data_IF_737479260020
#
_entry.id   IF_737479260020
#
_cell.length_a   1.000
_cell.length_b   1.000
_cell.length_c   1.000
_cell.angle_alpha   90.00
_cell.angle_beta   90.00
_cell.angle_gamma   90.00
#
_symmetry.space_group_name_H-M   'P 1'
#
loop_
_entity.id
_entity.type
_entity.pdbx_description
1 polymer ?
#
# COMPACT_ATOMS: atom_id res chain seq x y z
N UNK A 1 29.87 -13.24 -31.75
CA UNK A 1 28.55 -13.10 -32.30
C UNK A 1 27.37 -12.61 -31.02
N UNK A 2 27.93 -11.63 -30.13
CA UNK A 2 27.41 -11.12 -28.84
C UNK A 2 26.76 -10.33 -28.94
N UNK A 3 26.55 -8.95 -29.81
CA UNK A 3 26.43 -7.93 -29.96
C UNK A 3 24.91 -7.10 -30.32
N UNK A 4 24.26 -8.69 -30.79
CA UNK A 4 22.86 -7.82 -31.75
C UNK A 4 21.54 -7.76 -30.53
N UNK A 5 22.15 -8.17 -29.13
CA UNK A 5 21.02 -8.48 -27.98
C UNK A 5 20.81 -6.94 -27.09
N UNK A 6 22.06 -6.39 -27.10
CA UNK A 6 22.18 -5.20 -26.68
C UNK A 6 21.66 -3.80 -26.99
N UNK A 7 21.71 -4.00 -28.44
CA UNK A 7 20.81 -3.07 -29.27
C UNK A 7 19.46 -3.30 -29.47
N UNK A 8 18.92 -4.76 -29.67
CA UNK A 8 17.69 -4.41 -29.37
C UNK A 8 17.11 -3.66 -28.25
N UNK A 9 17.24 -4.11 -27.11
CA UNK A 9 16.85 -3.60 -26.15
C UNK A 9 16.92 -1.88 -25.60
N UNK A 10 18.17 -1.36 -26.18
CA UNK A 10 17.96 -0.15 -26.09
C UNK A 10 16.79 0.37 -27.17
N UNK A 11 16.91 0.26 -28.21
CA UNK A 11 15.62 0.47 -29.34
C UNK A 11 14.59 0.11 -28.38
N UNK A 12 14.05 -0.68 -27.74
CA UNK A 12 12.46 -0.79 -27.21
C UNK A 12 12.69 0.23 -25.95
N UNK A 13 13.54 0.56 -25.20
CA UNK A 13 13.45 1.67 -24.12
C UNK A 13 13.17 2.61 -24.78
N UNK A 14 14.08 3.18 -25.67
CA UNK A 14 13.94 4.71 -26.46
C UNK A 14 13.15 4.88 -27.30
N UNK A 15 12.45 4.02 -27.83
CA UNK A 15 11.03 4.00 -28.47
C UNK A 15 10.03 4.05 -27.66
N UNK A 16 9.81 3.07 -26.73
CA UNK A 16 8.82 3.41 -25.41
C UNK A 16 8.94 4.85 -25.08
N UNK A 17 9.72 5.51 -24.77
CA UNK A 17 9.86 6.98 -24.20
C UNK A 17 9.52 7.76 -24.98
N UNK A 18 10.00 7.75 -26.12
CA UNK A 18 9.44 8.75 -27.47
C UNK A 18 8.10 8.60 -27.99
N UNK A 19 7.29 7.33 -27.71
CA UNK A 19 5.88 7.33 -28.17
C UNK A 19 5.20 7.88 -27.23
N UNK A 20 5.13 7.63 -25.48
CA UNK A 20 4.97 7.73 -24.69
C UNK A 20 5.05 9.49 -24.71
N UNK A 21 6.14 10.33 -24.68
CA UNK A 21 6.40 11.49 -25.17
C UNK A 21 5.69 12.06 -26.67
N UNK A 22 5.37 11.57 -27.17
CA UNK A 22 4.14 11.71 -28.69
C UNK A 22 3.06 12.05 -28.34
N UNK A 23 2.65 11.14 -27.76
CA UNK A 23 1.18 11.10 -26.64
C UNK A 23 0.59 12.49 -26.34
N UNK A 24 1.53 12.65 -25.64
CA UNK A 24 1.30 13.81 -24.87
C UNK A 24 1.49 15.05 -25.24
N UNK A 25 2.29 15.42 -26.01
CA UNK A 25 2.26 16.76 -26.82
C UNK A 25 1.47 16.33 -27.91
N UNK A 26 0.89 15.60 -28.35
CA UNK A 26 -0.32 15.47 -29.47
C UNK A 26 -1.55 16.22 -28.54
N UNK A 27 -1.85 15.83 -27.20
CA UNK A 27 -2.62 16.21 -26.56
C UNK A 27 -2.87 17.92 -26.35
N UNK A 28 -1.71 18.19 -26.38
CA UNK A 28 -1.64 19.77 -25.74
C UNK A 28 -1.75 20.59 -26.42
N UNK A 29 -1.53 19.99 -28.26
CA UNK A 29 -1.74 20.83 -29.21
C UNK A 29 -3.28 21.24 -29.56
N UNK A 30 -4.38 20.71 -28.98
CA UNK A 30 -5.75 20.76 -29.36
C UNK A 30 -6.92 21.29 -28.87
N UNK A 31 -5.85 21.71 -27.28
CA UNK A 31 -7.26 22.72 -26.29
C UNK A 31 -6.87 23.91 -26.32
N UNK A 32 -7.73 24.28 -26.93
CA UNK A 32 -8.28 26.39 -26.50
C UNK A 32 -7.57 26.31 -24.93
N UNK A 33 -7.34 27.64 -24.75
CA UNK A 33 -6.75 27.15 -22.89
C UNK A 33 -8.17 27.42 -22.55
N UNK A 34 -8.43 26.31 -21.88
CA UNK A 34 -9.53 26.10 -21.36
C UNK A 34 -9.12 27.01 -19.75
N UNK A 35 -10.17 27.79 -19.62
CA UNK A 35 -10.00 28.53 -18.29
C UNK A 35 -9.63 27.72 -17.07
N UNK A 36 -8.54 27.59 -16.42
CA UNK A 36 -8.42 26.77 -15.15
C UNK A 36 -9.13 26.62 -13.98
N UNK A 37 -10.03 26.11 -13.64
CA UNK A 37 -10.70 25.81 -13.02
C UNK A 37 -9.98 25.99 -11.41
N UNK A 38 -10.81 26.62 -10.70
CA UNK A 38 -9.95 27.15 -9.54
C UNK A 38 -11.04 26.13 -7.93
N UNK A 39 -10.18 25.33 -7.57
CA UNK A 39 -10.64 24.39 -6.63
C UNK A 39 -11.94 25.25 -5.84
N UNK A 40 -12.92 24.73 -5.59
CA UNK A 40 -13.90 25.46 -4.27
C UNK A 40 -13.81 24.64 -2.99
N UNK A 41 -13.98 25.45 -2.10
CA UNK A 41 -14.29 25.47 -0.66
C UNK A 41 -14.33 23.88 -0.21
N UNK A 42 -15.85 23.35 -1.12
CA UNK A 42 -16.74 22.52 -0.92
C UNK A 42 -15.50 21.33 -1.41
N UNK A 43 -14.90 21.03 -2.73
CA UNK A 43 -13.62 20.36 -3.25
C UNK A 43 -12.64 20.31 -2.20
N UNK A 44 -12.21 21.11 -1.49
CA UNK A 44 -11.32 20.96 -0.38
C UNK A 44 -11.66 20.30 0.60
N UNK A 45 -12.49 21.06 1.02
CA UNK A 45 -13.30 19.90 2.00
C UNK A 45 -13.66 18.29 2.15
N UNK A 46 -14.27 18.42 0.97
CA UNK A 46 -13.90 16.87 0.52
C UNK A 46 -13.02 16.23 0.29
N UNK A 47 -11.71 16.74 -0.22
CA UNK A 47 -10.33 16.33 -0.06
C UNK A 47 -9.97 15.56 1.43
N UNK A 48 -10.19 17.05 2.21
CA UNK A 48 -9.55 16.47 3.94
C UNK A 48 -10.70 15.43 4.10
N UNK A 49 -11.63 15.20 4.16
CA UNK A 49 -12.69 14.11 4.48
C UNK A 49 -12.29 12.82 4.11
N UNK A 50 -11.60 12.70 2.68
CA UNK A 50 -10.88 11.36 2.41
C UNK A 50 -9.53 11.54 2.57
N UNK A 51 -9.13 12.58 2.93
CA UNK A 51 -7.67 12.24 3.76
C UNK A 51 -7.78 12.19 5.31
N UNK A 52 -8.58 12.64 6.09
CA UNK A 52 -8.80 12.07 7.29
C UNK A 52 -9.58 10.61 7.96
N UNK A 53 -10.26 10.05 6.48
CA UNK A 53 -10.38 8.86 6.49
C UNK A 53 -9.40 8.01 6.62
N UNK A 54 -8.36 8.28 5.14
CA UNK A 54 -7.35 7.38 5.35
C UNK A 54 -6.13 7.24 6.72
N UNK A 55 -6.32 8.70 6.79
CA UNK A 55 -5.61 8.82 8.33
C UNK A 55 -5.66 7.86 9.70
N UNK A 56 -7.33 7.99 9.72
CA UNK A 56 -8.02 6.92 10.91
C UNK A 56 -8.50 5.29 10.11
N UNK A 57 -7.05 5.19 8.98
CA UNK A 57 -7.11 3.65 8.59
C UNK A 57 -8.64 2.96 8.35
N UNK A 58 -9.75 3.90 7.69
CA UNK A 58 -11.17 3.68 7.56
C UNK A 58 -11.29 3.45 6.02
N UNK A 59 -10.43 2.57 5.72
CA UNK A 59 -10.56 2.14 4.15
C UNK A 59 -11.80 1.60 3.13
N UNK A 60 -12.54 0.99 4.47
CA UNK A 60 -14.14 1.13 3.84
C UNK A 60 -14.61 2.28 3.43
N UNK A 61 -14.39 3.07 4.00
CA UNK A 61 -14.89 4.48 3.93
C UNK A 61 -14.03 5.76 2.83
N UNK A 62 -12.80 5.03 2.88
CA UNK A 62 -12.41 5.48 1.25
C UNK A 62 -12.84 5.41 0.05
N UNK A 63 -12.84 3.69 0.19
CA UNK A 63 -13.43 3.57 -1.07
C UNK A 63 -14.48 4.00 -1.48
N UNK A 64 -15.63 4.19 -0.21
CA UNK A 64 -16.86 4.04 -0.51
C UNK A 64 -16.95 5.76 -1.82
N UNK A 65 -15.70 6.46 -1.50
CA UNK A 65 -15.83 7.77 -1.63
C UNK A 65 -15.70 7.63 -3.66
N UNK A 66 -14.82 6.64 -3.90
CA UNK A 66 -14.08 5.65 -5.06
C UNK A 66 -15.47 6.05 -6.26
N UNK A 67 -15.33 6.80 -7.29
CA UNK A 67 -16.32 6.75 -8.64
C UNK A 67 -16.18 5.08 -9.52
N UNK A 68 -16.90 4.87 -9.57
CA UNK A 68 -17.14 3.49 -10.31
C UNK A 68 -16.46 2.34 -9.08
N UNK A 69 -16.71 2.14 -8.23
CA UNK A 69 -15.51 1.53 -7.18
C UNK A 69 -15.17 0.19 -7.91
N UNK A 70 -13.89 0.04 -7.82
CA UNK A 70 -12.99 -1.08 -8.00
C UNK A 70 -13.55 -1.69 -6.65
N UNK A 71 -13.93 -3.45 -6.44
CA UNK A 71 -14.35 -4.29 -5.05
C UNK A 71 -12.84 -4.94 -4.86
N UNK A 72 -12.07 -3.83 -3.90
CA UNK A 72 -10.91 -4.00 -3.21
C UNK A 72 -11.03 -4.52 -2.41
N UNK A 73 -11.93 -5.57 -1.71
CA UNK A 73 -12.42 -6.16 -0.97
C UNK A 73 -11.99 -6.16 0.17
N UNK A 74 -12.21 -4.68 0.53
CA UNK A 74 -11.82 -4.52 2.18
C UNK A 74 -12.97 -4.63 2.94
N UNK A 75 -14.19 -5.12 2.58
CA UNK A 75 -15.22 -5.43 3.64
C UNK A 75 -14.94 -6.76 4.30
N UNK A 76 -13.50 -7.62 3.85
CA UNK A 76 -13.47 -9.04 4.04
C UNK A 76 -12.43 -8.89 5.51
N UNK A 77 -12.81 -8.85 6.41
CA UNK A 77 -11.58 -9.56 7.33
C UNK A 77 -10.74 -10.67 7.18
N UNK A 78 -9.39 -10.42 7.56
CA UNK A 78 -8.67 -11.55 7.08
C UNK A 78 -8.99 -13.10 7.97
N UNK A 79 -8.88 -14.24 7.81
CA UNK A 79 -9.46 -15.11 8.03
C UNK A 79 -8.64 -15.94 9.45
N UNK A 80 -7.47 -15.21 9.43
CA UNK A 80 -6.48 -16.47 10.23
C UNK A 80 -6.50 -14.79 11.82
N UNK A 81 -5.55 -15.34 12.63
CA UNK A 81 -5.48 -14.60 13.66
C UNK A 81 -4.34 -13.61 13.13
N UNK A 82 -3.51 -13.99 12.97
CA UNK A 82 -2.02 -13.32 12.23
C UNK A 82 -2.35 -12.22 11.28
N UNK A 83 -3.11 -12.80 10.23
CA UNK A 83 -4.13 -11.78 9.22
C UNK A 83 -4.46 -10.63 10.04
N UNK A 84 -5.34 -10.94 10.93
CA UNK A 84 -6.52 -9.64 11.54
C UNK A 84 -5.15 -8.52 12.03
N UNK A 85 -4.25 -9.74 12.83
CA UNK A 85 -3.29 -8.65 13.76
C UNK A 85 -2.38 -7.98 12.89
N UNK A 86 -1.94 -8.27 11.79
CA UNK A 86 -1.39 -7.74 10.89
C UNK A 86 -2.27 -6.44 10.05
N UNK A 87 -3.29 -6.56 9.99
CA UNK A 87 -4.04 -5.76 9.31
C UNK A 87 -4.61 -5.16 10.04
N UNK A 88 -4.71 -5.37 11.41
CA UNK A 88 -5.30 -3.97 12.31
C UNK A 88 -4.04 -3.07 12.31
N UNK A 89 -2.37 -4.09 12.60
CA UNK A 89 -0.90 -2.54 12.55
C UNK A 89 -0.98 -1.96 11.47
N UNK A 90 -1.41 -2.96 10.47
CA UNK A 90 -1.50 -1.66 9.26
C UNK A 90 -2.11 -0.92 9.03
N UNK A 91 -3.03 -0.99 9.50
CA UNK A 91 -4.16 0.49 9.77
C UNK A 91 -3.93 0.89 10.37
N UNK A 92 -3.53 1.13 11.20
CA UNK A 92 -2.92 1.83 12.93
C UNK A 92 -1.87 2.92 12.35
N UNK A 93 -1.01 2.24 11.57
CA UNK A 93 0.11 2.66 11.01
C UNK A 93 -0.05 3.81 10.28
N UNK A 94 -1.12 4.41 9.64
CA UNK A 94 -1.53 5.64 9.17
C UNK A 94 -0.99 6.10 8.92
N UNK A 95 -0.42 7.33 8.78
CA UNK A 95 -0.46 8.79 9.18
C UNK A 95 -0.07 9.62 7.58
N UNK A 96 -1.00 10.72 7.47
CA UNK A 96 -1.47 11.46 6.43
C UNK A 96 -0.90 12.68 6.61
N UNK A 97 -0.37 13.02 5.36
CA UNK A 97 0.00 14.66 5.72
C UNK A 97 0.26 15.18 4.32
N UNK A 98 0.01 16.62 4.27
CA UNK A 98 -0.42 17.22 2.91
C UNK A 98 0.47 18.48 3.01
N UNK A 99 0.86 19.29 1.97
CA UNK A 99 1.47 20.62 1.54
C UNK A 99 0.73 21.38 1.46
N UNK A 100 -0.48 21.24 1.43
CA UNK A 100 -1.87 22.46 1.00
C UNK A 100 -2.89 21.57 0.13
N UNK A 101 -3.81 22.57 -0.06
CA UNK A 101 -5.28 21.93 -0.52
C UNK A 101 -4.57 21.19 -1.87
N UNK A 102 -6.32 21.44 -2.43
CA UNK A 102 -6.58 21.00 -3.61
C UNK A 102 -5.76 21.84 -4.89
N UNK A 103 -5.37 21.30 -5.90
CA UNK A 103 -4.82 22.18 -7.39
C UNK A 103 -5.54 21.91 -8.00
N UNK A 104 -5.36 22.83 -9.35
CA UNK A 104 -6.10 22.61 -10.77
C UNK A 104 -4.85 22.19 -11.76
N UNK A 105 -4.90 20.88 -13.03
CA UNK A 105 -4.34 21.18 -13.92
C UNK A 105 -5.60 21.32 -15.09
N UNK A 106 -5.67 22.05 -15.79
CA UNK A 106 -6.63 22.31 -16.61
C UNK A 106 -8.34 22.55 -16.27
N UNK A 107 -8.96 21.58 -16.44
CA UNK A 107 -10.43 21.36 -15.92
C UNK A 107 -10.56 20.18 -14.73
N UNK A 108 -9.28 20.03 -13.98
CA UNK A 108 -9.08 18.41 -13.63
C UNK A 108 -8.91 19.05 -12.14
N UNK A 109 -9.53 18.79 -10.83
CA UNK A 109 -8.85 19.26 -9.93
C UNK A 109 -8.20 18.03 -9.15
N UNK A 110 -7.27 18.08 -8.48
CA UNK A 110 -6.55 17.12 -7.93
C UNK A 110 -5.90 17.25 -6.45
N UNK A 111 -5.51 16.59 -5.36
CA UNK A 111 -4.92 16.55 -4.47
C UNK A 111 -3.94 15.22 -4.29
N UNK A 112 -2.67 16.18 -3.43
CA UNK A 112 -1.65 15.54 -3.25
C UNK A 112 -1.74 15.07 -1.70
N UNK A 113 -1.07 13.92 -1.19
CA UNK A 113 -0.69 13.42 -0.05
C UNK A 113 0.38 12.83 0.25
N UNK A 114 1.08 12.87 1.17
CA UNK A 114 2.12 11.71 1.97
C UNK A 114 1.81 10.86 2.63
N UNK A 115 1.85 9.74 2.60
CA UNK A 115 1.30 8.27 3.47
C UNK A 115 1.92 8.07 3.69
N UNK A 116 2.45 8.09 5.14
CA UNK A 116 3.44 6.98 5.80
C UNK A 116 2.65 5.91 6.38
N UNK A 117 2.78 4.66 5.97
CA UNK A 117 2.11 3.65 6.56
C UNK A 117 3.33 2.42 6.88
N UNK A 118 2.94 1.09 7.36
CA UNK A 118 3.54 0.07 7.31
C UNK A 118 4.09 -0.44 6.15
N UNK A 119 5.69 -1.00 6.19
CA UNK A 119 5.94 -1.69 5.26
C UNK A 119 5.71 -3.04 5.57
N UNK A 120 4.85 -3.71 4.64
CA UNK A 120 4.56 -5.20 5.74
C UNK A 120 5.96 -6.29 4.57
N UNK A 121 6.29 -6.42 3.77
CA UNK A 121 7.33 -6.82 3.07
C UNK A 121 8.30 -6.91 3.72
N UNK A 122 8.95 -5.82 4.34
CA UNK A 122 10.01 -5.48 5.43
C UNK A 122 9.91 -6.24 6.86
N UNK A 123 8.31 -5.89 7.25
CA UNK A 123 8.08 -6.30 8.61
C UNK A 123 8.24 -7.61 8.61
N UNK A 124 7.68 -8.40 7.42
CA UNK A 124 7.47 -9.85 7.60
C UNK A 124 8.67 -10.60 7.23
N UNK A 125 9.77 -9.82 6.38
CA UNK A 125 10.80 -10.20 6.41
C UNK A 125 11.92 -11.02 7.29
N UNK A 126 12.27 -12.28 7.04
CA UNK A 126 13.28 -13.04 7.96
C UNK A 126 12.36 -13.75 9.29
N UNK A 127 10.90 -13.59 9.09
CA UNK A 127 9.98 -14.31 10.39
C UNK A 127 10.69 -15.71 10.42
N UNK A 128 10.51 -16.24 9.58
CA UNK A 128 11.34 -17.89 9.72
C UNK A 128 12.44 -17.85 10.14
N UNK A 129 13.13 -16.80 9.83
CA UNK A 129 15.05 -16.25 10.39
C UNK A 129 15.01 -16.46 12.12
N UNK A 130 13.76 -15.45 12.25
CA UNK A 130 13.59 -15.13 13.73
C UNK A 130 13.22 -16.37 15.09
N UNK A 131 12.19 -16.94 14.14
CA UNK A 131 11.26 -18.42 14.63
C UNK A 131 12.48 -19.09 14.39
N UNK A 132 13.47 -19.47 13.77
CA UNK A 132 14.56 -20.31 13.99
C UNK A 132 15.41 -20.00 15.06
N UNK A 133 16.08 -18.95 15.14
CA UNK A 133 16.42 -18.49 16.79
C UNK A 133 15.60 -18.41 17.74
N UNK A 134 14.50 -18.28 17.94
CA UNK A 134 14.12 -18.38 19.04
C UNK A 134 13.63 -20.35 19.56
N UNK A 135 13.82 -21.00 18.34
CA UNK A 135 13.81 -21.90 18.48
C UNK A 135 15.19 -22.62 19.33
N UNK A 136 15.65 -22.21 18.25
CA UNK A 136 17.38 -22.71 18.90
C UNK A 136 17.79 -22.14 20.50
N UNK A 137 17.18 -20.72 20.74
CA UNK A 137 17.09 -20.30 22.16
C UNK A 137 16.40 -21.11 23.10
N UNK A 138 15.14 -21.92 22.92
CA UNK A 138 14.48 -22.55 23.61
C UNK A 138 15.49 -23.69 23.89
N UNK A 139 15.92 -24.50 23.10
CA UNK A 139 16.77 -25.78 22.75
C UNK A 139 17.57 -25.93 24.11
N UNK A 140 18.38 -24.64 23.82
CA UNK A 140 19.63 -24.32 24.46
C UNK A 140 19.07 -23.77 26.24
N UNK A 141 17.92 -23.40 26.43
CA UNK A 141 17.24 -23.18 27.66
C UNK A 141 16.68 -24.09 28.34
N UNK A 142 16.42 -25.47 27.37
CA UNK A 142 15.62 -26.46 28.25
C UNK A 142 16.97 -27.60 28.77
N UNK A 143 16.70 -27.97 30.23
CA UNK A 143 17.12 -29.12 30.40
C UNK A 143 17.13 -30.89 30.29
N UNK A 144 16.19 -30.58 29.25
CA UNK A 144 15.68 -31.69 28.99
C UNK A 144 14.88 -31.63 27.28
N UNK A 145 16.17 -31.49 26.42
CA UNK A 145 15.70 -31.36 24.89
C UNK A 145 14.50 -31.67 24.11
N UNK A 146 14.66 -33.70 24.63
CA UNK A 146 13.88 -34.57 24.30
C UNK A 146 12.35 -34.57 24.36
N UNK A 147 11.92 -33.54 25.71
CA UNK A 147 10.44 -32.84 25.87
C UNK A 147 10.08 -32.30 24.83
N UNK A 148 11.08 -31.24 24.15
CA UNK A 148 10.48 -30.43 22.87
C UNK A 148 9.86 -31.12 21.57
N UNK A 149 10.34 -32.63 21.37
CA UNK A 149 9.89 -33.56 20.63
C UNK A 149 9.11 -34.27 20.58
N UNK A 150 8.12 -34.50 19.78
CA UNK A 150 6.98 -35.84 19.47
C UNK A 150 7.94 -37.01 19.30
N UNK A 151 6.40 -38.07 19.21
CA UNK A 151 6.98 -39.40 19.32
C UNK A 151 7.23 -39.57 17.99
N UNK A 152 7.27 -38.56 16.59
CA UNK A 152 8.03 -39.06 15.52
C UNK A 152 9.75 -38.55 15.76
N UNK A 153 9.90 -37.93 16.54
CA UNK A 153 11.26 -37.09 16.59
C UNK A 153 11.42 -36.07 16.35
N UNK A 154 10.43 -35.20 16.06
CA UNK A 154 10.17 -33.48 15.34
C UNK A 154 10.02 -33.13 16.38
N UNK A 155 10.15 -31.63 15.87
CA UNK A 155 9.52 -30.40 17.36
C UNK A 155 7.82 -30.36 17.18
N UNK A 156 7.35 -30.69 18.22
CA UNK A 156 6.01 -30.47 18.64
C UNK A 156 5.54 -29.40 17.73
N UNK A 157 4.61 -29.39 16.98
CA UNK A 157 4.04 -28.59 16.11
C UNK A 157 3.42 -27.88 17.38
N UNK A 158 2.88 -27.79 18.13
CA UNK A 158 2.48 -26.80 18.56
C UNK A 158 3.79 -25.78 19.36
N UNK A 159 4.03 -26.16 19.43
CA UNK A 159 5.83 -25.45 20.04
C UNK A 159 5.96 -24.49 18.63
N UNK A 160 6.15 -25.17 17.68
CA UNK A 160 6.62 -24.25 16.06
C UNK A 160 5.93 -23.42 15.63
N UNK A 161 4.62 -23.29 16.02
CA UNK A 161 3.68 -22.38 15.88
C UNK A 161 3.28 -21.45 16.72
N UNK A 162 3.54 -21.78 18.30
CA UNK A 162 4.00 -20.77 19.47
C UNK A 162 5.01 -19.57 19.22
N UNK A 163 6.32 -20.12 18.74
CA UNK A 163 7.44 -19.61 18.64
C UNK A 163 7.14 -19.15 16.84
N UNK A 164 6.60 -19.18 16.18
CA UNK A 164 6.23 -18.30 14.89
C UNK A 164 5.09 -17.21 15.07
N UNK A 165 4.02 -16.83 16.00
CA UNK A 165 3.28 -16.22 16.77
C UNK A 165 3.88 -15.50 17.34
N UNK A 166 5.40 -15.68 18.08
CA UNK A 166 6.16 -14.91 18.94
C UNK A 166 6.86 -13.94 18.16
N UNK A 167 7.87 -15.09 16.94
CA UNK A 167 8.18 -14.28 16.04
C UNK A 167 7.56 -12.91 15.16
N UNK A 168 6.33 -13.22 14.81
CA UNK A 168 5.04 -12.54 14.22
C UNK A 168 5.06 -11.07 14.89
N UNK A 169 4.47 -11.40 16.15
CA UNK A 169 4.22 -10.22 17.11
C UNK A 169 5.95 -9.28 17.54
N UNK A 170 7.07 -10.08 17.44
CA UNK A 170 7.99 -9.50 17.61
C UNK A 170 8.53 -8.84 16.12
N UNK A 171 7.99 -9.05 14.88
CA UNK A 171 8.26 -8.44 13.68
C UNK A 171 6.98 -7.35 13.79
N UNK A 172 5.80 -7.28 14.23
CA UNK A 172 4.56 -6.32 14.43
C UNK A 172 5.17 -4.99 15.41
N UNK A 173 5.75 -5.61 16.21
CA UNK A 173 6.21 -4.39 17.73
C UNK A 173 7.72 -3.91 16.87
N UNK A 174 8.54 -4.21 15.90
CA UNK A 174 9.59 -3.83 15.40
C UNK A 174 9.23 -3.22 13.96
N UNK A 175 7.97 -3.22 13.51
CA UNK A 175 7.53 -2.62 11.72
C UNK A 175 8.18 -1.54 11.78
N UNK A 176 8.64 -1.97 10.04
CA UNK A 176 9.57 0.07 9.59
C UNK A 176 8.20 0.60 8.86
N UNK A 177 8.38 1.90 8.54
CA UNK A 177 7.29 2.27 7.54
C UNK A 177 7.79 3.09 6.92
N UNK A 178 7.16 3.06 5.47
CA UNK A 178 7.49 3.60 4.50
C UNK A 178 7.01 4.91 3.95
N UNK A 179 6.88 6.01 2.95
CA UNK A 179 6.08 7.04 2.75
C UNK A 179 5.90 6.88 1.20
N UNK A 180 5.24 7.00 1.31
CA UNK A 180 4.43 7.01 -0.39
C UNK A 180 3.39 7.94 -0.90
N UNK A 181 3.85 8.96 -1.81
CA UNK A 181 3.26 9.89 -1.99
C UNK A 181 1.88 9.44 -2.78
N UNK A 182 0.50 9.60 -2.90
CA UNK A 182 -0.93 9.36 -3.59
C UNK A 182 -1.11 10.91 -4.24
N UNK A 183 -1.71 10.83 -5.16
CA UNK A 183 -2.25 12.04 -5.76
C UNK A 183 -3.63 11.19 -6.71
N UNK A 184 -4.92 12.12 -5.91
CA UNK A 184 -6.24 11.54 -6.44
C UNK A 184 -7.34 12.54 -7.62
N UNK A 185 -7.73 12.64 -7.80
CA UNK A 185 -8.65 13.19 -9.08
C UNK A 185 -9.84 13.51 -8.46
N UNK A 186 -10.63 15.02 -8.08
CA UNK A 186 -12.00 14.87 -7.47
C UNK A 186 -13.03 15.44 -8.69
N UNK A 187 -13.59 14.79 -9.07
CA UNK A 187 -14.90 14.93 -9.46
C UNK A 187 -15.97 15.02 -9.67
N UNK A 188 -16.94 16.26 -9.47
CA UNK A 188 -17.56 16.50 -9.18
C UNK A 188 -19.32 15.99 -10.17
N UNK A 189 -20.04 15.45 -9.59
CA UNK A 189 -21.43 14.21 -10.73
C UNK A 189 -22.90 14.56 -9.93
N UNK A 190 -23.46 15.27 -10.35
CA UNK A 190 -24.91 15.36 -9.64
C UNK A 190 -25.09 16.16 -8.66
N UNK A 191 -24.57 16.83 -8.26
CA UNK A 191 -24.01 17.85 -7.09
C UNK A 191 -23.54 16.57 -5.88
N UNK A 192 -22.51 15.35 -6.41
CA UNK A 192 -21.95 14.65 -5.49
C UNK A 192 -20.67 14.57 -5.79
N UNK A 193 -19.63 14.54 -4.71
CA UNK A 193 -18.05 14.93 -4.91
C UNK A 193 -17.32 13.22 -5.31
N UNK A 194 -16.60 12.82 -5.91
CA UNK A 194 -16.03 11.31 -5.97
C UNK A 194 -14.44 11.73 -6.18
N UNK A 195 -13.96 10.59 -5.71
CA UNK A 195 -12.64 10.29 -5.92
C UNK A 195 -11.98 9.65 -7.08
N UNK A 196 -11.33 9.75 -7.99
CA UNK A 196 -10.69 8.84 -9.10
C UNK A 196 -8.83 8.76 -8.46
N UNK A 197 -8.86 7.63 -7.82
CA UNK A 197 -7.33 7.11 -7.25
C UNK A 197 -6.41 6.71 -8.12
N UNK A 198 -5.04 7.39 -7.98
CA UNK A 198 -4.63 6.18 -8.49
C UNK A 198 -3.83 5.26 -8.01
N UNK A 199 -3.13 4.47 -8.80
CA UNK A 199 -2.57 3.15 -8.28
C UNK A 199 -1.80 3.16 -6.90
N UNK A 200 -0.94 4.19 -6.63
CA UNK A 200 -0.43 4.56 -5.21
C UNK A 200 -1.64 4.24 -4.20
N UNK A 201 -2.26 4.97 -4.49
CA UNK A 201 -3.83 5.08 -3.41
C UNK A 201 -4.64 3.80 -3.28
N UNK A 202 -4.35 2.55 -4.35
CA UNK A 202 -5.20 1.71 -4.55
C UNK A 202 -4.33 0.82 -3.87
N UNK A 203 -3.27 0.97 -4.19
CA UNK A 203 -2.01 0.01 -3.71
C UNK A 203 -1.98 0.25 -1.78
N UNK A 204 -2.24 1.24 -1.39
CA UNK A 204 -2.30 1.50 0.18
C UNK A 204 -3.05 0.54 0.55
N UNK A 205 -4.62 0.93 -0.06
CA UNK A 205 -5.79 0.50 0.12
C UNK A 205 -5.70 -1.56 0.46
N UNK A 206 -5.25 -1.42 -0.48
CA UNK A 206 -4.87 -3.40 -0.26
C UNK A 206 -3.59 -3.70 0.18
N UNK A 207 -3.22 -3.11 1.24
CA UNK A 207 -2.12 -3.68 2.13
C UNK A 207 -0.86 -3.67 0.40
N UNK A 208 -0.66 -3.52 -0.40
CA UNK A 208 0.33 -4.10 -1.60
C UNK A 208 0.38 -5.29 -1.64
N UNK A 209 -1.07 -6.59 -1.28
CA UNK A 209 -0.68 -7.83 -1.27
C UNK A 209 -1.64 -8.50 -2.86
N UNK A 210 -1.39 -7.78 -3.72
CA UNK A 210 -2.09 -7.77 -4.82
C UNK A 210 -1.22 -8.97 -5.99
#
# INVERSE_FOLDING_TARGET
>A
MKISKLASAVFAVVGTVLLVGSIAASFVALSSPTKAVKPSKEANDFAQEVLNALDSGDFVGVAAYFYGTPSLGLEREPATTEGRELWNAYRSSMEVTTDGGCYSEGTSIYQTAQVTHMDIGQTLSGLDQRAGALLTQKLDEQEDPAALLGEDGQILQALKEELRMKAFREALAGSKTVTTQITFQLMERDGQWWVLPDQAMTDILSGGLD
#
